data_IF_692789704724
#
_entry.id   IF_692789704724
#
_cell.length_a   1.000
_cell.length_b   1.000
_cell.length_c   1.000
_cell.angle_alpha   90.00
_cell.angle_beta   90.00
_cell.angle_gamma   90.00
#
_symmetry.space_group_name_H-M   'P 1'
#
loop_
_entity.id
_entity.type
_entity.pdbx_description
1 polymer ?
#
# COMPACT_ATOMS: atom_id res chain seq x y z
N UNK A 1 -51.90 -41.47 7.30
CA UNK A 1 -51.15 -40.78 6.18
C UNK A 1 -50.27 -40.07 6.89
N UNK A 2 -48.68 -40.70 7.43
CA UNK A 2 -48.21 -39.26 8.09
C UNK A 2 -47.26 -38.99 7.56
N UNK A 3 -46.82 -39.74 6.34
CA UNK A 3 -45.62 -39.58 5.75
C UNK A 3 -45.28 -37.98 4.74
N UNK A 4 -46.65 -37.36 4.29
CA UNK A 4 -46.49 -35.86 3.85
C UNK A 4 -45.98 -34.55 4.51
N UNK A 5 -46.19 -34.98 5.65
CA UNK A 5 -45.74 -34.22 7.02
C UNK A 5 -44.33 -34.06 7.22
N UNK A 6 -43.67 -35.26 7.88
CA UNK A 6 -42.07 -35.65 7.70
C UNK A 6 -41.29 -34.57 6.76
N UNK A 7 -42.02 -35.18 5.05
CA UNK A 7 -40.71 -34.45 3.73
C UNK A 7 -41.18 -33.09 3.82
N UNK A 8 -41.74 -32.22 3.96
CA UNK A 8 -42.34 -31.20 4.00
C UNK A 8 -41.94 -30.54 5.48
N UNK A 9 -41.48 -31.03 6.43
CA UNK A 9 -40.09 -30.26 7.33
C UNK A 9 -39.13 -30.60 7.37
N UNK A 10 -38.74 -31.45 6.20
CA UNK A 10 -37.08 -31.93 6.11
C UNK A 10 -36.69 -30.73 4.55
N UNK A 11 -37.57 -30.72 4.02
CA UNK A 11 -37.59 -29.92 2.86
C UNK A 11 -37.70 -28.14 3.40
N UNK A 12 -38.11 -27.84 4.30
CA UNK A 12 -38.57 -26.40 5.02
C UNK A 12 -36.92 -26.26 5.95
N UNK A 13 -36.39 -27.39 6.72
CA UNK A 13 -35.37 -27.14 7.25
C UNK A 13 -34.10 -27.25 6.32
N UNK A 14 -33.97 -27.58 5.35
CA UNK A 14 -33.06 -27.96 3.85
C UNK A 14 -32.80 -26.45 3.08
N UNK A 15 -34.20 -25.76 3.16
CA UNK A 15 -34.46 -24.29 2.70
C UNK A 15 -33.57 -23.34 3.44
N UNK A 16 -34.16 -23.55 4.61
CA UNK A 16 -33.60 -22.92 5.79
C UNK A 16 -31.80 -22.27 5.90
N UNK A 17 -31.30 -23.92 6.11
CA UNK A 17 -29.86 -24.19 5.58
C UNK A 17 -29.40 -23.64 4.70
N UNK A 18 -29.81 -23.70 3.40
CA UNK A 18 -29.19 -23.44 2.18
C UNK A 18 -29.33 -21.92 2.47
N UNK A 19 -30.24 -21.08 2.23
CA UNK A 19 -30.81 -19.81 2.76
C UNK A 19 -29.75 -19.03 3.45
N UNK A 20 -29.26 -19.76 5.04
CA UNK A 20 -28.55 -19.41 5.81
C UNK A 20 -27.51 -19.51 5.12
N UNK A 21 -26.66 -20.45 4.46
CA UNK A 21 -25.26 -20.69 3.97
C UNK A 21 -24.98 -19.57 2.88
N UNK A 22 -25.69 -19.10 1.73
CA UNK A 22 -25.51 -18.10 0.94
C UNK A 22 -25.84 -16.85 1.61
N UNK A 23 -26.28 -16.47 2.70
CA UNK A 23 -26.19 -15.20 3.12
C UNK A 23 -25.09 -15.20 3.92
N UNK A 24 -24.23 -15.84 4.10
CA UNK A 24 -23.05 -15.58 4.69
C UNK A 24 -21.49 -15.80 3.62
N UNK A 25 -21.54 -16.74 2.68
CA UNK A 25 -20.87 -16.58 1.46
C UNK A 25 -20.97 -15.33 0.68
N UNK A 26 -21.43 -14.93 0.52
CA UNK A 26 -20.82 -13.46 -0.32
C UNK A 26 -20.29 -12.80 0.41
N UNK A 27 -20.68 -12.18 1.85
CA UNK A 27 -19.85 -11.12 2.42
C UNK A 27 -18.75 -11.86 2.72
N UNK A 28 -18.20 -13.52 2.98
CA UNK A 28 -17.08 -13.80 3.62
C UNK A 28 -16.46 -13.50 1.73
N UNK A 29 -16.53 -13.79 0.98
CA UNK A 29 -15.90 -13.73 -0.10
C UNK A 29 -15.71 -12.43 -0.89
N UNK A 30 -16.79 -11.28 -0.40
CA UNK A 30 -15.82 -9.93 -0.48
C UNK A 30 -15.08 -9.52 0.81
N UNK A 31 -15.24 -10.18 2.10
CA UNK A 31 -14.25 -9.65 2.80
C UNK A 31 -12.76 -9.96 2.50
N UNK A 32 -12.86 -11.07 2.10
CA UNK A 32 -11.17 -12.31 1.33
C UNK A 32 -10.88 -11.06 0.16
N UNK A 33 -11.62 -10.70 -0.86
CA UNK A 33 -11.30 -10.24 -1.55
C UNK A 33 -10.69 -8.91 -1.23
N UNK A 34 -11.52 -7.93 -0.16
CA UNK A 34 -11.06 -6.51 0.25
C UNK A 34 -9.76 -6.60 0.52
N UNK A 35 -9.32 -7.66 1.71
CA UNK A 35 -7.63 -8.56 2.12
C UNK A 35 -7.11 -8.36 0.83
N UNK A 36 -7.34 -9.42 0.18
CA UNK A 36 -5.98 -9.10 -0.71
C UNK A 36 -5.92 -8.18 -1.69
N UNK A 37 -7.07 -7.40 -1.85
CA UNK A 37 -7.30 -5.89 -2.69
C UNK A 37 -6.03 -4.93 -1.93
N UNK A 38 -6.38 -5.31 -0.72
CA UNK A 38 -5.40 -4.12 0.11
C UNK A 38 -4.38 -4.60 0.31
N UNK A 39 -3.81 -6.06 0.11
CA UNK A 39 -2.42 -6.73 0.29
C UNK A 39 -2.03 -6.43 -1.17
N UNK A 40 -2.18 -5.94 -2.24
CA UNK A 40 -2.25 -5.65 -3.61
C UNK A 40 -2.06 -4.32 -3.49
N UNK A 41 -2.91 -3.16 -3.13
CA UNK A 41 -2.47 -1.86 -2.83
C UNK A 41 -0.75 -1.10 -2.20
N UNK A 42 -1.04 -2.78 -1.32
CA UNK A 42 0.43 -2.43 -0.08
C UNK A 42 1.50 -2.30 -1.06
N UNK A 43 1.56 -3.54 -1.81
CA UNK A 43 2.76 -3.76 -2.72
C UNK A 43 2.86 -2.98 -3.91
N UNK A 44 1.47 -2.22 -4.43
CA UNK A 44 2.09 -1.05 -5.50
C UNK A 44 2.79 0.70 -4.74
N UNK A 45 2.66 0.45 -3.18
CA UNK A 45 3.43 1.89 -2.57
C UNK A 45 4.67 0.94 -2.76
N UNK A 46 5.36 -0.12 -3.08
CA UNK A 46 6.65 -0.20 -2.94
C UNK A 46 7.55 0.48 -4.61
N UNK A 47 6.44 0.04 -5.18
CA UNK A 47 6.54 0.61 -6.45
C UNK A 47 6.22 1.88 -6.72
N UNK A 48 5.87 2.91 -5.83
CA UNK A 48 5.75 3.99 -5.89
C UNK A 48 4.87 4.81 -6.02
N UNK A 49 3.63 3.77 -6.46
CA UNK A 49 2.44 4.05 -6.68
C UNK A 49 1.59 4.43 -5.69
N UNK A 50 0.15 5.35 -5.76
CA UNK A 50 -0.25 5.54 -4.03
C UNK A 50 -1.19 4.54 -3.90
N UNK A 51 -0.59 3.28 -2.94
CA UNK A 51 -1.12 2.14 -3.07
C UNK A 51 -1.95 2.26 -1.60
N UNK A 52 -1.63 3.04 -0.33
CA UNK A 52 -2.36 3.50 0.44
C UNK A 52 -3.42 4.07 -0.13
N UNK A 53 -3.43 4.89 -0.58
CA UNK A 53 -4.90 6.05 -1.41
C UNK A 53 -5.84 4.39 -1.76
N UNK A 54 -5.03 3.76 -2.71
CA UNK A 54 -6.06 2.69 -3.46
C UNK A 54 -6.92 1.80 -2.16
N UNK A 55 -5.83 1.68 -1.06
CA UNK A 55 -6.67 0.93 -0.10
C UNK A 55 -7.88 1.48 0.21
N UNK A 56 -7.62 3.14 1.07
CA UNK A 56 -8.60 3.53 1.23
C UNK A 56 -10.01 3.50 0.45
N UNK A 57 -9.81 3.92 -0.80
CA UNK A 57 -10.82 3.89 -1.78
C UNK A 57 -11.57 2.20 -1.56
N UNK A 58 -10.42 1.26 -1.64
CA UNK A 58 -11.38 -0.31 -1.90
C UNK A 58 -12.08 -0.22 -0.38
N UNK A 59 -11.65 0.22 0.85
CA UNK A 59 -11.95 0.42 2.25
C UNK A 59 -13.27 1.00 2.46
N UNK A 60 -13.51 2.22 1.29
CA UNK A 60 -15.05 2.54 1.58
C UNK A 60 -15.97 2.33 0.86
N UNK A 61 -15.36 1.81 -0.34
CA UNK A 61 -16.13 1.04 -1.47
C UNK A 61 -16.91 -0.46 -0.42
N UNK A 62 -15.74 -1.34 -0.03
CA UNK A 62 -16.09 -2.04 1.34
C UNK A 62 -17.30 -1.69 2.28
N UNK A 63 -17.50 -0.61 2.95
CA UNK A 63 -18.20 0.21 3.81
C UNK A 63 -19.59 0.49 3.17
N UNK A 64 -19.51 0.74 1.61
CA UNK A 64 -20.71 1.34 0.89
C UNK A 64 -21.57 0.06 0.62
N UNK A 65 -20.99 -0.94 -0.12
CA UNK A 65 -21.28 -2.18 -0.30
C UNK A 65 -21.75 -2.88 0.33
N UNK A 66 -20.96 -3.57 0.93
CA UNK A 66 -21.25 -4.62 2.34
C UNK A 66 -22.27 -4.10 3.34
N UNK A 67 -23.22 -4.82 3.36
CA UNK A 67 -24.63 -4.38 4.44
C UNK A 67 -23.60 -4.78 6.17
N UNK A 68 -23.88 -3.51 6.41
CA UNK A 68 -23.00 -3.85 8.40
C UNK A 68 -23.60 -4.70 9.41
N UNK A 69 -24.70 -5.42 8.83
CA UNK A 69 -25.77 -6.41 9.52
C UNK A 69 -24.89 -8.05 9.14
N UNK A 70 -23.64 -7.87 8.38
CA UNK A 70 -23.51 -8.96 8.24
C UNK A 70 -22.38 -9.45 8.96
N UNK A 71 -22.04 -10.50 9.16
CA UNK A 71 -20.87 -11.25 9.92
C UNK A 71 -19.44 -10.56 9.54
N UNK A 72 -19.42 -10.47 8.29
CA UNK A 72 -18.40 -9.66 7.17
C UNK A 72 -18.20 -8.42 6.90
N UNK A 73 -18.17 -7.60 7.41
CA UNK A 73 -18.25 -6.22 7.27
C UNK A 73 -16.89 -5.37 7.14
N UNK A 74 -17.10 -3.83 6.63
CA UNK A 74 -16.35 -3.40 7.59
C UNK A 74 -16.80 -2.08 7.34
N UNK A 75 -16.86 -1.21 8.68
CA UNK A 75 -17.18 0.49 8.82
C UNK A 75 -16.68 1.36 8.70
N UNK A 76 -17.76 2.62 8.05
CA UNK A 76 -17.34 3.77 7.94
C UNK A 76 -15.98 4.36 9.27
N UNK A 77 -15.80 4.25 10.33
CA UNK A 77 -14.63 4.39 11.06
C UNK A 77 -13.61 3.87 10.73
N UNK A 78 -13.61 2.56 10.20
CA UNK A 78 -12.01 1.65 9.42
C UNK A 78 -11.99 2.57 8.38
N UNK A 79 -12.83 3.21 7.68
CA UNK A 79 -12.30 4.41 6.73
C UNK A 79 -11.91 5.57 7.03
N UNK A 80 -12.28 5.99 8.47
CA UNK A 80 -11.94 7.04 8.79
C UNK A 80 -10.17 6.73 9.30
N UNK A 81 -9.80 5.90 10.46
CA UNK A 81 -8.64 5.08 10.82
C UNK A 81 -7.95 4.81 9.51
N UNK A 82 -8.07 4.01 8.59
CA UNK A 82 -7.42 3.88 7.56
C UNK A 82 -6.78 5.15 6.56
N UNK A 83 -7.82 6.22 6.03
CA UNK A 83 -7.40 7.30 5.86
C UNK A 83 -6.47 8.43 6.37
N UNK A 84 -6.34 8.11 7.55
CA UNK A 84 -5.90 9.18 8.62
C UNK A 84 -4.35 8.46 8.74
N UNK A 85 -4.06 7.01 8.76
CA UNK A 85 -2.78 6.24 8.70
C UNK A 85 -2.05 6.55 7.16
N UNK A 86 -3.46 6.53 5.99
CA UNK A 86 -2.63 6.74 4.25
C UNK A 86 -1.92 8.38 4.42
N UNK A 87 -2.73 9.26 5.35
CA UNK A 87 -1.77 10.70 5.27
C UNK A 87 -0.69 10.45 6.41
N UNK A 88 -0.58 10.01 7.47
CA UNK A 88 0.77 9.43 8.37
C UNK A 88 2.04 9.07 7.31
N UNK A 89 1.36 8.22 6.22
CA UNK A 89 2.45 7.36 5.41
C UNK A 89 2.75 8.61 4.74
N UNK A 90 2.16 8.77 3.96
CA UNK A 90 2.50 10.45 2.63
C UNK A 90 3.61 10.96 3.55
N UNK A 91 3.07 12.09 4.50
CA UNK A 91 3.48 12.85 5.83
C UNK A 91 5.15 12.24 5.64
N UNK A 92 5.03 11.21 6.41
CA UNK A 92 6.00 10.43 6.83
C UNK A 92 7.21 10.23 5.83
N UNK A 93 6.77 10.28 4.42
CA UNK A 93 7.71 9.83 3.12
C UNK A 93 8.10 11.30 2.59
N UNK A 94 7.08 12.46 2.67
CA UNK A 94 7.77 13.74 2.49
C UNK A 94 8.24 14.15 3.56
N UNK A 95 8.25 14.47 4.75
CA UNK A 95 9.33 14.39 5.63
C UNK A 95 10.48 14.11 5.84
N UNK A 96 10.28 13.02 5.46
CA UNK A 96 12.17 11.95 5.40
C UNK A 96 12.78 13.02 3.95
N UNK A 97 12.18 12.45 3.12
CA UNK A 97 13.07 13.15 1.96
C UNK A 97 13.02 15.02 1.79
N UNK A 98 12.46 15.61 2.48
CA UNK A 98 12.29 16.97 2.52
C UNK A 98 13.57 17.39 3.46
N UNK A 99 13.44 16.41 4.45
CA UNK A 99 14.59 16.87 5.54
C UNK A 99 16.15 16.39 5.53
N UNK A 100 16.48 15.42 4.70
CA UNK A 100 17.44 14.71 3.97
C UNK A 100 17.87 15.82 3.18
N UNK A 101 17.02 16.00 1.97
CA UNK A 101 17.86 17.08 1.00
C UNK A 101 17.69 18.74 1.80
N UNK A 102 16.80 18.99 3.00
CA UNK A 102 16.73 20.36 3.20
C UNK A 102 18.36 20.56 4.20
N UNK A 103 18.75 19.25 4.86
CA UNK A 103 20.02 19.03 5.66
C UNK A 103 21.34 19.36 4.77
N UNK A 104 20.97 18.66 3.48
CA UNK A 104 21.89 19.14 2.83
C UNK A 104 22.05 20.32 1.76
N UNK A 105 21.13 21.19 1.71
CA UNK A 105 21.05 22.47 0.72
C UNK A 105 20.68 21.86 -0.32
N UNK A 106 19.47 21.27 -0.64
CA UNK A 106 19.81 20.36 -1.92
C UNK A 106 19.10 21.85 -2.59
N UNK A 107 19.21 21.51 -3.82
CA UNK A 107 18.54 23.06 -5.24
C UNK A 107 17.23 21.67 -5.24
N UNK A 108 16.30 23.13 -5.84
CA UNK A 108 14.98 22.18 -6.45
C UNK A 108 15.04 21.52 -7.47
N UNK A 109 16.16 21.89 -8.13
CA UNK A 109 16.83 20.80 -9.56
C UNK A 109 16.94 19.18 -9.20
N UNK A 110 17.73 19.16 -8.04
CA UNK A 110 18.53 18.19 -7.49
C UNK A 110 16.79 17.08 -6.97
N UNK A 111 15.96 18.11 -6.42
CA UNK A 111 15.07 17.35 -5.64
C UNK A 111 13.87 16.69 -6.87
N UNK A 112 13.86 17.31 -7.96
CA UNK A 112 12.92 16.78 -8.88
C UNK A 112 13.56 16.16 -9.66
N UNK A 113 14.82 16.26 -9.76
CA UNK A 113 15.35 15.09 -10.62
C UNK A 113 15.66 13.64 -9.55
N UNK A 114 15.73 13.79 -8.62
CA UNK A 114 15.82 13.05 -7.96
C UNK A 114 14.64 11.71 -7.50
N UNK A 115 13.10 12.81 -7.66
CA UNK A 115 11.88 12.28 -7.73
C UNK A 115 11.97 11.31 -9.29
N UNK A 116 12.21 11.56 -10.24
CA UNK A 116 12.18 11.51 -11.67
C UNK A 116 13.30 10.32 -11.29
N UNK A 117 14.11 10.13 -10.97
CA UNK A 117 15.59 9.12 -10.72
C UNK A 117 15.03 8.18 -9.94
N UNK A 118 14.24 8.35 -8.95
CA UNK A 118 13.90 7.31 -8.02
C UNK A 118 13.00 6.86 -8.61
N UNK A 119 12.05 6.87 -9.05
CA UNK A 119 11.13 6.37 -10.10
C UNK A 119 12.13 5.80 -11.01
N UNK A 120 12.07 5.80 -11.97
CA UNK A 120 12.72 5.14 -13.12
C UNK A 120 13.88 4.23 -12.41
N UNK A 121 14.35 4.59 -11.37
CA UNK A 121 15.11 3.42 -10.60
C UNK A 121 14.77 2.22 -10.17
N UNK A 122 13.19 2.21 -9.19
CA UNK A 122 12.52 1.43 -8.74
C UNK A 122 11.98 0.76 -9.55
N UNK A 123 11.41 1.14 -10.93
CA UNK A 123 10.87 0.36 -11.79
C UNK A 123 12.09 -0.52 -12.56
N UNK A 124 13.21 -0.07 -12.66
CA UNK A 124 14.47 -0.75 -13.52
C UNK A 124 14.90 -1.79 -12.30
N UNK A 125 14.85 -1.77 -11.37
CA UNK A 125 14.82 -2.21 -10.54
C UNK A 125 14.08 -3.60 -10.16
N UNK A 126 13.27 -3.50 -10.23
CA UNK A 126 11.92 -4.21 -9.88
C UNK A 126 11.61 -5.31 -11.18
N UNK A 127 12.37 -4.71 -12.20
CA UNK A 127 12.65 -5.76 -13.52
C UNK A 127 13.79 -6.71 -13.18
N UNK A 128 15.16 -6.12 -12.86
CA UNK A 128 16.18 -6.80 -12.11
C UNK A 128 16.27 -7.77 -11.52
N UNK A 129 15.62 -7.97 -10.41
CA UNK A 129 15.67 -8.23 -9.10
C UNK A 129 14.44 -9.71 -9.23
N UNK A 130 14.07 -9.69 -10.21
CA UNK A 130 13.52 -10.94 -10.90
C UNK A 130 14.02 -12.04 -10.16
N UNK A 131 15.06 -12.58 -10.50
CA UNK A 131 15.73 -14.00 -10.07
C UNK A 131 15.08 -14.43 -9.04
N UNK A 132 14.76 -13.83 -7.60
CA UNK A 132 14.16 -14.03 -6.59
C UNK A 132 12.58 -13.98 -6.39
N UNK A 133 11.68 -14.51 -6.81
CA UNK A 133 10.45 -13.85 -6.28
C UNK A 133 10.06 -13.52 -5.32
N UNK A 134 9.25 -12.27 -5.06
CA UNK A 134 9.21 -11.21 -4.01
C UNK A 134 10.28 -10.53 -3.45
N UNK A 135 11.19 -11.20 -2.33
CA UNK A 135 12.37 -10.47 -2.12
C UNK A 135 13.50 -9.90 -3.05
N UNK A 136 13.88 -10.75 -3.86
CA UNK A 136 14.62 -9.86 -4.94
C UNK A 136 14.00 -8.46 -5.85
N UNK A 137 12.69 -8.63 -6.12
CA UNK A 137 12.20 -7.44 -6.53
C UNK A 137 11.79 -6.69 -5.96
N UNK A 138 11.76 -6.13 -4.40
CA UNK A 138 11.45 -5.52 -3.24
C UNK A 138 13.13 -4.86 -3.15
N UNK A 139 13.93 -5.99 -3.08
CA UNK A 139 15.23 -5.54 -2.94
C UNK A 139 16.05 -4.78 -4.15
N UNK A 140 15.33 -4.92 -5.54
CA UNK A 140 15.60 -4.39 -6.08
C UNK A 140 15.19 -3.63 -6.63
N UNK A 141 13.55 -2.57 -6.53
CA UNK A 141 12.62 -1.68 -6.09
C UNK A 141 13.35 -0.49 -5.29
N UNK A 142 13.74 -0.93 -3.98
CA UNK A 142 14.73 -0.37 -3.13
C UNK A 142 16.11 0.15 -3.34
N UNK A 143 16.99 -0.76 -3.93
CA UNK A 143 18.27 -0.54 -4.14
C UNK A 143 17.90 0.52 -5.82
N UNK A 144 17.62 -0.09 -6.39
CA UNK A 144 16.99 1.03 -7.96
C UNK A 144 16.30 2.21 -7.66
N UNK A 145 15.63 2.52 -6.85
CA UNK A 145 15.07 3.27 -6.42
C UNK A 145 15.54 4.91 -5.91
N UNK A 146 17.24 3.88 -4.75
CA UNK A 146 17.82 4.63 -3.62
C UNK A 146 18.83 4.87 -4.67
N UNK A 147 19.82 4.65 -6.08
CA UNK A 147 20.53 4.57 -6.58
C UNK A 147 19.84 5.19 -7.60
N UNK A 148 18.63 5.99 -8.28
CA UNK A 148 18.15 6.70 -8.90
C UNK A 148 17.65 8.02 -8.38
N UNK A 149 17.28 8.09 -7.68
CA UNK A 149 17.19 9.21 -6.48
C UNK A 149 18.24 9.46 -6.29
N UNK A 150 19.85 9.05 -6.15
CA UNK A 150 21.18 9.67 -6.08
C UNK A 150 21.78 10.42 -7.08
N UNK A 151 21.47 9.52 -7.93
CA UNK A 151 21.68 10.03 -9.43
C UNK A 151 20.77 11.11 -10.02
N UNK A 152 19.46 11.59 -9.64
CA UNK A 152 18.61 12.23 -10.17
C UNK A 152 19.29 13.76 -9.03
N UNK A 153 19.53 13.26 -8.12
CA UNK A 153 19.92 14.49 -6.98
C UNK A 153 20.69 15.19 -7.28
N UNK A 154 22.52 14.19 -7.60
CA UNK A 154 23.72 14.42 -8.20
C UNK A 154 23.81 14.62 -9.32
N UNK A 155 23.20 14.42 -10.50
CA UNK A 155 22.62 15.26 -11.37
C UNK A 155 22.33 17.43 -11.36
N UNK A 156 21.67 16.93 -10.49
CA UNK A 156 20.72 18.68 -10.50
C UNK A 156 21.75 19.33 -9.91
N UNK A 157 22.68 18.91 -9.09
CA UNK A 157 23.64 19.56 -7.91
C UNK A 157 24.74 20.05 -8.98
N UNK A 158 25.38 19.08 -9.80
CA UNK A 158 25.99 19.14 -10.74
C UNK A 158 25.93 20.02 -11.76
N UNK A 159 24.53 19.75 -12.41
CA UNK A 159 24.15 21.20 -13.50
C UNK A 159 23.66 22.58 -12.72
N UNK A 160 23.64 22.48 -11.38
CA UNK A 160 23.62 24.03 -10.70
C UNK A 160 24.98 24.16 -10.46
N UNK A 161 26.31 23.72 -10.90
CA UNK A 161 27.72 23.97 -11.00
C UNK A 161 27.79 23.95 -9.71
N UNK A 162 27.48 22.85 -8.52
CA UNK A 162 28.44 22.64 -7.26
C UNK A 162 29.21 21.96 -7.50
N UNK A 163 30.12 22.13 -6.51
CA UNK A 163 31.29 20.92 -6.43
C UNK A 163 30.98 19.11 -6.16
N UNK A 164 31.62 18.30 -6.78
CA UNK A 164 31.96 17.43 -6.83
C UNK A 164 31.13 16.57 -5.28
N UNK A 165 32.02 17.15 -4.32
CA UNK A 165 31.89 16.32 -2.77
C UNK A 165 30.76 16.87 -2.84
N UNK A 166 30.05 18.12 -3.25
CA UNK A 166 28.75 18.71 -2.23
C UNK A 166 27.17 17.60 -3.32
N UNK A 167 27.79 17.60 -4.30
CA UNK A 167 26.69 16.79 -5.51
C UNK A 167 26.35 15.31 -4.22
N UNK A 168 27.52 14.90 -4.30
CA UNK A 168 27.56 13.98 -3.42
C UNK A 168 27.04 13.71 -2.33
N UNK A 169 27.38 14.24 -1.66
CA UNK A 169 26.43 14.15 -0.47
C UNK A 169 25.19 14.91 -0.09
N UNK A 170 24.63 15.83 -1.33
CA UNK A 170 23.39 16.09 -1.62
C UNK A 170 22.50 14.35 -1.74
N UNK A 171 22.89 13.59 -2.56
CA UNK A 171 22.78 12.44 -3.55
C UNK A 171 22.10 11.72 -2.26
N UNK A 172 23.32 11.33 -1.49
CA UNK A 172 23.71 10.22 -0.65
C UNK A 172 22.12 10.68 0.33
N UNK A 173 22.32 11.91 0.93
CA UNK A 173 21.16 12.21 1.61
C UNK A 173 19.60 12.05 0.86
N UNK A 174 19.43 12.22 -0.18
CA UNK A 174 18.25 12.47 -0.70
C UNK A 174 18.01 10.86 -0.72
N UNK A 175 18.33 10.23 -1.33
CA UNK A 175 18.66 8.04 -1.39
C UNK A 175 18.38 7.75 -0.49
N UNK A 176 19.27 8.37 1.26
CA UNK A 176 18.87 7.55 2.39
C UNK A 176 17.70 7.92 2.79
N UNK A 177 17.06 9.53 2.77
CA UNK A 177 15.69 10.01 3.04
C UNK A 177 14.58 9.34 2.26
N UNK A 178 14.77 9.21 0.99
CA UNK A 178 13.51 8.77 0.05
C UNK A 178 13.49 7.07 0.34
N UNK A 179 14.53 5.97 0.84
CA UNK A 179 14.46 4.99 1.40
C UNK A 179 13.74 4.55 2.69
N UNK A 180 14.36 5.16 3.98
CA UNK A 180 13.82 5.69 5.40
C UNK A 180 12.20 5.79 4.71
N UNK A 181 11.60 7.17 3.92
CA UNK A 181 10.30 7.42 3.48
C UNK A 181 9.47 6.20 3.00
N UNK A 182 9.99 5.67 1.93
CA UNK A 182 9.45 4.14 1.70
C UNK A 182 8.95 3.28 3.02
N UNK A 183 9.85 2.70 3.37
CA UNK A 183 10.02 1.69 4.31
C UNK A 183 9.06 2.52 5.53
N UNK A 184 8.91 3.62 6.10
CA UNK A 184 8.35 4.07 7.00
C UNK A 184 6.59 4.01 6.39
N UNK A 185 6.59 4.67 5.35
CA UNK A 185 5.12 4.63 4.83
C UNK A 185 4.51 2.80 4.47
N UNK A 186 5.30 1.82 4.00
CA UNK A 186 5.01 0.60 3.74
C UNK A 186 5.12 0.35 5.07
N UNK A 187 5.46 0.46 6.56
CA UNK A 187 4.92 -0.03 7.66
C UNK A 187 3.73 0.58 8.21
N UNK A 188 3.40 1.70 7.61
CA UNK A 188 1.71 2.13 7.85
C UNK A 188 0.85 1.23 6.73
N UNK A 189 1.30 1.12 6.61
CA UNK A 189 0.62 0.18 4.95
C UNK A 189 0.03 -1.12 5.21
N UNK A 190 0.95 -1.68 6.50
CA UNK A 190 0.71 -3.32 7.15
C UNK A 190 0.04 -2.95 8.11
N UNK A 191 -0.16 -1.78 8.91
CA UNK A 191 -0.86 -1.48 10.14
C UNK A 191 -2.11 -1.58 9.72
N UNK A 192 -2.00 -0.87 8.24
CA UNK A 192 -3.74 -0.36 7.11
C UNK A 192 -4.07 -1.73 6.80
N UNK A 193 -3.25 -2.58 6.63
CA UNK A 193 -3.98 -4.29 6.03
C UNK A 193 -4.52 -4.56 7.23
N UNK A 194 -3.90 -5.11 7.83
CA UNK A 194 -3.79 -5.72 9.65
C UNK A 194 -5.22 -4.91 10.04
N UNK A 195 -5.73 -3.73 10.05
CA UNK A 195 -6.92 -3.05 10.71
C UNK A 195 -7.83 -3.38 9.91
N UNK A 196 -7.85 -3.22 8.60
CA UNK A 196 -8.92 -3.76 7.70
C UNK A 196 -9.31 -5.41 7.28
N UNK A 197 -8.22 -5.85 7.54
CA UNK A 197 -8.46 -7.51 7.88
C UNK A 197 -8.98 -7.98 9.10
N UNK A 198 -8.55 -6.96 10.45
CA UNK A 198 -9.72 -7.45 11.75
C UNK A 198 -11.09 -6.85 11.58
N UNK A 199 -11.30 -5.84 11.05
CA UNK A 199 -12.99 -5.32 10.81
C UNK A 199 -13.36 -5.93 10.14
N UNK A 200 -13.34 -6.55 9.23
CA UNK A 200 -13.78 -7.46 7.91
C UNK A 200 -13.90 -8.96 8.67
N UNK A 201 -13.31 -9.73 9.60
CA UNK A 201 -13.58 -10.86 10.25
C UNK A 201 -14.35 -10.73 11.13
N UNK A 202 -13.90 -9.71 12.27
CA UNK A 202 -14.19 -10.45 13.95
C UNK A 202 -14.61 -8.95 14.42
#
# INVERSE_FOLDING_TARGET
>A
MPENHRKSRSDGFQLIEITAMNSNVLPFVEAVLLVLGSLFAWLLTVLQLPGNWLMVLLTAMAAWLIPEETRFSVGWPTVGIVFALAVVGEVLELATGAVAAKKQGASRRAVCLALVGGIAGALFGAGGGSVVPVLGTLIGILAGGAAGAFLGAYLGETWKGRSEAQAVAVGRAVAIGRTLGVLGKMSVGVVMVLIVAWDAFF
#
